data_IF_287160043726
#
_entry.id   IF_287160043726
#
_cell.length_a   1.000
_cell.length_b   1.000
_cell.length_c   1.000
_cell.angle_alpha   90.00
_cell.angle_beta   90.00
_cell.angle_gamma   90.00
#
_symmetry.space_group_name_H-M   'P 1'
#
loop_
_entity.id
_entity.type
_entity.pdbx_description
1 polymer ?
#
# COMPACT_ATOMS: atom_id res chain seq x y z
N UNK A 1 1.05 -89.49 -2.50
CA UNK A 1 0.05 -88.93 -2.41
C UNK A 1 0.08 -87.79 -1.30
N UNK A 2 0.03 -86.74 -2.22
CA UNK A 2 0.21 -85.63 -1.08
C UNK A 2 -0.53 -84.28 -1.52
N UNK A 3 -1.22 -83.83 -1.44
CA UNK A 3 -2.11 -82.81 -1.87
C UNK A 3 -2.09 -81.47 -1.25
N UNK A 4 -1.70 -80.71 -1.92
CA UNK A 4 -1.84 -78.93 -1.85
C UNK A 4 -2.90 -78.32 -0.82
N UNK A 5 -2.66 -77.86 -0.13
CA UNK A 5 -3.19 -76.83 0.74
C UNK A 5 -2.43 -75.57 0.70
N UNK A 6 -2.83 -74.30 0.00
CA UNK A 6 -2.01 -73.26 -0.16
C UNK A 6 -2.74 -72.63 -1.17
N UNK A 7 -4.04 -71.88 -0.78
CA UNK A 7 -4.38 -70.75 -1.89
C UNK A 7 -5.65 -69.81 -1.33
N UNK A 8 -5.72 -70.17 0.37
CA UNK A 8 -6.82 -69.32 0.66
C UNK A 8 -6.57 -68.01 1.32
N UNK A 9 -4.89 -67.18 1.74
CA UNK A 9 -4.72 -66.39 2.02
C UNK A 9 -4.66 -65.53 1.33
N UNK A 10 -4.22 -65.52 0.16
CA UNK A 10 -3.82 -64.63 -0.28
C UNK A 10 -4.40 -63.91 -1.25
N UNK A 11 -6.03 -63.93 -1.33
CA UNK A 11 -7.27 -63.39 -2.04
C UNK A 11 -7.68 -62.19 -1.21
N UNK A 12 -7.44 -62.80 0.09
CA UNK A 12 -8.19 -61.49 1.75
C UNK A 12 -7.34 -60.09 1.49
N UNK A 13 -5.85 -59.94 1.42
CA UNK A 13 -5.16 -59.45 1.32
C UNK A 13 -5.37 -57.52 0.03
N UNK A 14 -5.73 -58.68 -0.78
CA UNK A 14 -6.23 -57.42 -1.81
C UNK A 14 -7.35 -56.82 -1.96
N UNK A 15 -8.14 -57.12 -1.29
CA UNK A 15 -9.28 -56.41 -1.27
C UNK A 15 -9.28 -55.35 -0.35
N UNK A 16 -8.93 -55.60 0.56
CA UNK A 16 -8.97 -54.57 1.80
C UNK A 16 -8.01 -53.41 1.51
N UNK A 17 -7.59 -53.05 0.37
CA UNK A 17 -6.26 -52.27 -0.09
C UNK A 17 -6.85 -51.07 -1.10
N UNK A 18 -7.92 -51.98 -1.91
CA UNK A 18 -8.85 -50.99 -2.82
C UNK A 18 -9.85 -50.39 -1.58
N UNK A 19 -10.14 -50.72 -0.89
CA UNK A 19 -11.67 -50.07 -0.23
C UNK A 19 -11.16 -48.97 0.63
N UNK A 20 -9.67 -48.63 0.85
CA UNK A 20 -8.86 -47.73 1.70
C UNK A 20 -8.41 -46.65 0.95
N UNK A 21 -7.73 -46.63 -0.32
CA UNK A 21 -7.77 -45.54 -1.30
C UNK A 21 -8.75 -45.21 -1.62
N UNK A 22 -10.21 -45.62 -1.47
CA UNK A 22 -11.18 -44.66 -1.97
C UNK A 22 -11.68 -43.82 -1.16
N UNK A 23 -11.48 -43.93 0.12
CA UNK A 23 -12.30 -43.15 1.17
C UNK A 23 -11.14 -41.60 1.09
N UNK A 24 -10.15 -41.93 0.49
CA UNK A 24 -9.05 -40.38 1.13
C UNK A 24 -9.14 -39.50 -0.37
N UNK A 25 -9.89 -39.73 -1.46
CA UNK A 25 -10.06 -39.14 -2.47
C UNK A 25 -11.22 -37.86 -2.70
N UNK A 26 -11.92 -37.95 -1.50
CA UNK A 26 -12.75 -36.22 -1.39
C UNK A 26 -12.48 -35.05 -0.60
N UNK A 27 -11.36 -35.81 0.32
CA UNK A 27 -11.07 -34.26 0.84
C UNK A 27 -9.99 -33.80 0.09
N UNK A 28 -9.62 -33.62 -0.65
CA UNK A 28 -8.69 -33.13 -1.95
C UNK A 28 -9.07 -32.11 -2.80
N UNK A 29 -10.49 -32.79 -3.14
CA UNK A 29 -11.11 -31.43 -3.85
C UNK A 29 -11.86 -30.10 -3.51
N UNK A 30 -11.75 -30.26 -2.36
CA UNK A 30 -12.41 -29.24 -1.43
C UNK A 30 -11.31 -27.90 -1.17
N UNK A 31 -10.03 -28.27 -1.21
CA UNK A 31 -9.35 -27.53 -1.24
C UNK A 31 -8.90 -25.94 -2.21
N UNK A 32 -9.48 -26.33 -2.94
CA UNK A 32 -9.22 -24.93 -4.61
C UNK A 32 -10.80 -24.43 -4.73
N UNK A 33 -11.25 -23.70 -3.83
CA UNK A 33 -12.00 -22.24 -4.35
C UNK A 33 -10.78 -21.57 -4.51
N UNK A 34 -10.99 -20.91 -5.84
CA UNK A 34 -10.29 -19.98 -6.41
C UNK A 34 -10.61 -18.57 -5.16
N UNK A 35 -9.52 -18.10 -5.01
CA UNK A 35 -9.47 -17.28 -3.93
C UNK A 35 -10.47 -16.06 -4.76
N UNK A 36 -11.53 -15.38 -4.29
CA UNK A 36 -12.56 -14.60 -4.64
C UNK A 36 -11.71 -13.04 -5.35
N UNK A 37 -12.07 -12.84 -6.15
CA UNK A 37 -10.73 -11.76 -6.96
C UNK A 37 -11.16 -10.15 -5.95
N UNK A 38 -9.50 -10.76 -5.32
CA UNK A 38 -9.30 -8.81 -4.50
C UNK A 38 -9.85 -7.88 -5.15
N UNK A 39 -10.92 -7.09 -4.74
CA UNK A 39 -11.04 -5.85 -5.63
C UNK A 39 -9.58 -4.62 -5.78
N UNK A 40 -9.77 -5.08 -7.48
CA UNK A 40 -8.77 -4.15 -8.00
C UNK A 40 -8.88 -2.46 -7.93
N UNK A 41 -8.40 -1.30 -8.17
CA UNK A 41 -8.87 -0.12 -8.37
C UNK A 41 -8.99 0.01 -9.63
N UNK A 42 -10.42 0.83 -9.54
CA UNK A 42 -10.80 1.10 -11.03
C UNK A 42 -9.78 2.54 -11.01
N UNK A 43 -9.08 2.41 -11.79
CA UNK A 43 -8.66 3.67 -12.23
C UNK A 43 -8.94 4.58 -13.46
N UNK A 44 -10.41 4.24 -13.99
CA UNK A 44 -11.02 5.25 -14.13
C UNK A 44 -11.68 6.09 -13.46
N UNK A 45 -12.40 5.60 -12.21
CA UNK A 45 -12.50 6.21 -11.27
C UNK A 45 -12.12 7.29 -10.19
N UNK A 46 -10.36 6.58 -9.98
CA UNK A 46 -9.57 6.69 -9.06
C UNK A 46 -9.23 8.44 -9.98
N UNK A 47 -8.85 8.33 -11.73
CA UNK A 47 -8.53 8.97 -12.31
C UNK A 47 -9.66 10.35 -12.39
N UNK A 48 -11.24 10.29 -12.42
CA UNK A 48 -12.08 11.05 -12.20
C UNK A 48 -12.07 12.01 -11.09
N UNK A 49 -11.53 11.27 -9.74
CA UNK A 49 -11.76 12.05 -8.10
C UNK A 49 -10.61 12.41 -8.30
N UNK A 50 -9.33 11.92 -9.04
CA UNK A 50 -7.78 13.04 -8.67
C UNK A 50 -8.33 14.22 -9.35
N UNK A 51 -9.22 14.25 -10.68
CA UNK A 51 -9.47 15.15 -11.83
C UNK A 51 -10.58 16.08 -10.86
N UNK A 52 -11.34 16.12 -10.35
CA UNK A 52 -12.66 16.43 -9.60
C UNK A 52 -11.95 17.05 -8.18
N UNK A 53 -10.67 16.86 -7.91
CA UNK A 53 -10.53 17.43 -6.99
C UNK A 53 -9.96 18.78 -7.25
N UNK A 54 -9.66 19.14 -8.43
CA UNK A 54 -9.13 20.48 -8.70
C UNK A 54 -10.16 21.50 -8.40
N UNK A 55 -9.49 23.16 -7.97
CA UNK A 55 -9.97 23.77 -7.40
C UNK A 55 -10.51 23.35 -6.01
N UNK A 56 -11.02 22.59 -5.34
CA UNK A 56 -11.38 21.93 -4.13
C UNK A 56 -10.43 23.23 -3.46
N UNK A 57 -11.24 23.64 -2.02
CA UNK A 57 -10.37 23.70 -0.86
C UNK A 57 -10.30 22.48 -0.06
N UNK A 58 -8.76 21.79 0.33
CA UNK A 58 -8.65 21.48 1.54
C UNK A 58 -8.68 21.52 2.84
N UNK A 59 -9.45 20.56 3.61
CA UNK A 59 -9.44 20.90 5.20
C UNK A 59 -8.51 21.06 5.81
N UNK A 60 -8.67 21.67 6.79
CA UNK A 60 -7.48 22.08 8.08
C UNK A 60 -6.75 20.72 9.05
N UNK A 61 -6.60 20.08 8.03
CA UNK A 61 -5.96 18.58 8.80
C UNK A 61 -4.82 19.05 10.12
N UNK A 62 -4.29 17.83 10.99
CA UNK A 62 -3.52 18.22 11.99
C UNK A 62 -3.45 16.79 11.49
N UNK A 63 -1.17 16.92 11.09
CA UNK A 63 -0.94 15.30 11.71
C UNK A 63 0.20 15.22 12.19
N UNK A 64 0.71 14.66 12.17
CA UNK A 64 1.92 14.14 13.09
C UNK A 64 3.36 14.44 11.99
N UNK A 65 4.61 15.40 12.64
CA UNK A 65 5.60 15.30 11.75
C UNK A 65 6.89 13.94 12.12
N UNK A 66 7.86 13.86 11.75
CA UNK A 66 8.54 12.66 11.88
C UNK A 66 9.02 12.78 13.56
N UNK A 67 9.01 13.58 14.16
CA UNK A 67 9.13 13.79 15.53
C UNK A 67 8.17 13.74 16.17
N UNK A 68 6.71 13.81 15.93
CA UNK A 68 5.56 13.28 16.86
C UNK A 68 4.51 14.40 17.12
N UNK A 69 5.17 15.76 16.26
CA UNK A 69 4.69 16.92 16.97
C UNK A 69 3.78 17.40 16.02
N UNK A 70 2.61 17.90 16.23
CA UNK A 70 1.73 17.85 15.21
C UNK A 70 1.51 19.41 14.37
N UNK A 71 1.57 19.21 13.29
CA UNK A 71 1.67 19.90 12.01
C UNK A 71 0.42 20.17 11.83
N UNK A 72 0.15 21.12 11.07
CA UNK A 72 -1.54 21.74 10.85
C UNK A 72 -1.29 21.98 9.47
N UNK A 73 -2.03 21.24 8.45
CA UNK A 73 -1.97 21.54 7.06
C UNK A 73 -2.28 23.62 6.48
N UNK A 74 -2.67 24.25 7.27
CA UNK A 74 -2.87 25.61 7.18
C UNK A 74 -1.72 25.99 7.18
N UNK A 75 -0.45 25.23 8.21
CA UNK A 75 0.73 26.05 8.71
C UNK A 75 1.63 26.29 6.97
N UNK A 76 0.88 25.49 5.89
CA UNK A 76 1.90 25.79 4.45
C UNK A 76 1.31 26.46 3.51
N UNK A 77 0.02 27.16 4.21
CA UNK A 77 -0.51 28.35 3.45
C UNK A 77 0.28 29.26 2.62
N UNK A 78 0.20 29.85 1.78
CA UNK A 78 0.76 31.16 1.37
C UNK A 78 1.87 31.20 0.67
N UNK A 79 2.28 29.52 0.28
CA UNK A 79 3.34 29.11 -0.68
C UNK A 79 2.89 27.79 -1.50
N UNK A 80 2.79 27.69 -2.95
CA UNK A 80 3.02 26.52 -3.32
C UNK A 80 3.25 24.79 -2.28
N UNK A 81 2.57 24.33 -2.23
CA UNK A 81 2.59 23.03 -2.08
C UNK A 81 2.46 21.87 -2.30
N UNK A 82 3.20 21.01 -2.81
CA UNK A 82 3.58 19.65 -3.25
C UNK A 82 3.12 18.72 -2.46
N UNK A 83 2.36 17.63 -2.81
CA UNK A 83 1.86 16.82 -2.29
C UNK A 83 1.74 15.18 -2.64
N UNK A 84 2.73 14.53 -1.93
CA UNK A 84 2.81 13.31 -2.36
C UNK A 84 1.83 12.49 -1.54
N UNK A 85 0.91 11.19 -1.19
CA UNK A 85 0.55 10.13 -0.91
C UNK A 85 2.05 9.12 -0.99
N UNK A 86 1.99 8.39 0.00
CA UNK A 86 3.21 6.84 0.68
C UNK A 86 2.56 6.34 1.29
N UNK A 87 3.05 5.22 0.90
CA UNK A 87 3.12 3.84 2.57
C UNK A 87 4.77 3.66 2.24
N UNK A 88 5.00 3.43 3.83
CA UNK A 88 6.25 3.18 3.49
C UNK A 88 7.12 1.30 3.64
N UNK A 89 5.75 0.67 3.62
CA UNK A 89 6.05 -0.97 3.50
C UNK A 89 5.73 -0.72 1.33
N UNK A 90 5.79 0.40 0.82
CA UNK A 90 6.40 -0.05 -0.58
C UNK A 90 7.42 -0.32 -1.08
N UNK A 91 7.93 -1.24 -1.53
CA UNK A 91 9.00 -1.90 -2.15
C UNK A 91 9.90 -1.39 -3.35
N UNK A 92 8.48 -1.16 -4.14
CA UNK A 92 8.93 -0.53 -5.81
C UNK A 92 8.46 0.76 -5.88
N UNK A 93 7.46 1.25 -6.09
CA UNK A 93 6.99 2.47 -6.85
C UNK A 93 7.34 4.00 -5.86
N UNK A 94 7.05 3.63 -5.22
CA UNK A 94 6.84 5.05 -4.10
C UNK A 94 8.53 4.97 -3.77
N UNK A 95 9.86 4.72 -3.64
CA UNK A 95 11.07 4.96 -3.66
C UNK A 95 11.70 5.57 -5.22
N UNK A 96 10.88 4.77 -6.27
CA UNK A 96 11.32 5.27 -7.51
C UNK A 96 10.75 6.93 -7.58
N UNK A 97 9.10 7.12 -7.17
CA UNK A 97 8.77 8.19 -7.61
C UNK A 97 9.25 9.66 -6.25
N UNK A 98 9.42 8.88 -4.99
CA UNK A 98 10.20 9.88 -4.07
C UNK A 98 11.33 10.41 -4.87
N UNK A 99 12.08 9.63 -5.09
CA UNK A 99 13.41 10.01 -5.62
C UNK A 99 13.34 10.98 -7.05
N UNK A 100 12.38 10.77 -8.02
CA UNK A 100 11.92 11.35 -8.89
C UNK A 100 11.59 13.03 -8.71
N UNK A 101 10.74 13.09 -7.47
CA UNK A 101 10.38 14.03 -6.93
C UNK A 101 11.61 15.05 -6.21
N UNK A 102 12.37 14.06 -5.27
CA UNK A 102 13.93 15.19 -4.88
C UNK A 102 14.41 15.39 -6.31
N UNK A 103 14.91 14.80 -7.22
CA UNK A 103 15.51 15.55 -8.00
C UNK A 103 14.72 16.68 -8.66
N UNK A 104 13.13 16.72 -9.24
CA UNK A 104 12.30 17.96 -9.28
C UNK A 104 12.43 18.92 -8.01
N UNK A 105 12.27 18.47 -6.81
CA UNK A 105 12.27 19.59 -5.68
C UNK A 105 14.02 20.22 -5.91
N UNK A 106 15.32 19.61 -5.87
CA UNK A 106 16.27 20.40 -6.14
C UNK A 106 16.33 21.29 -7.22
N UNK A 107 15.37 20.54 -8.19
CA UNK A 107 15.85 21.49 -9.65
C UNK A 107 15.24 22.34 -9.44
N UNK A 108 13.97 22.85 -8.94
CA UNK A 108 12.81 23.56 -8.53
C UNK A 108 13.91 24.68 -7.03
N UNK A 109 14.35 24.34 -6.13
CA UNK A 109 15.43 25.13 -5.31
C UNK A 109 16.33 26.14 -6.07
N UNK A 110 16.86 25.12 -7.01
CA UNK A 110 17.82 25.61 -7.48
C UNK A 110 17.82 27.01 -8.38
N UNK A 111 16.34 27.10 -9.24
CA UNK A 111 16.16 27.74 -9.74
C UNK A 111 15.54 28.82 -9.30
N UNK A 112 14.65 28.64 -8.11
CA UNK A 112 13.30 29.47 -7.53
C UNK A 112 14.19 30.03 -5.96
N UNK A 113 14.77 29.20 -5.44
CA UNK A 113 15.26 29.17 -3.84
C UNK A 113 15.01 28.58 -3.26
N UNK A 114 15.09 28.08 -1.64
CA UNK A 114 14.56 27.21 -0.77
C UNK A 114 13.27 27.29 -0.20
N UNK A 115 13.09 28.78 0.03
CA UNK A 115 12.22 29.10 0.64
C UNK A 115 10.63 29.67 -0.49
N UNK A 116 10.20 28.94 -1.08
CA UNK A 116 9.43 29.55 -2.65
C UNK A 116 8.25 28.69 -2.40
N UNK A 117 8.37 27.54 -2.16
CA UNK A 117 7.22 26.27 -2.06
C UNK A 117 7.60 25.35 -0.86
N UNK A 118 6.94 24.61 -0.53
CA UNK A 118 6.58 23.48 0.29
C UNK A 118 6.42 22.38 -0.30
N UNK A 119 6.98 21.00 0.52
CA UNK A 119 6.72 19.62 -0.16
C UNK A 119 6.24 19.08 0.79
N UNK A 120 5.58 18.38 0.79
CA UNK A 120 4.65 17.07 2.14
C UNK A 120 4.70 15.58 1.47
N UNK A 121 5.00 14.57 1.85
CA UNK A 121 4.86 13.31 1.67
C UNK A 121 3.72 12.79 3.17
N UNK A 122 3.03 12.05 2.68
CA UNK A 122 2.13 11.96 3.56
C UNK A 122 1.69 10.75 3.84
N UNK A 123 2.02 9.63 4.73
CA UNK A 123 2.00 7.77 5.01
C UNK A 123 0.16 7.71 5.45
N UNK A 124 -0.45 7.33 4.33
CA UNK A 124 -1.80 7.13 4.22
C UNK A 124 -1.86 5.22 4.61
N UNK A 125 -1.20 4.56 4.72
CA UNK A 125 -0.97 3.20 5.67
C UNK A 125 -0.93 3.35 7.59
N UNK A 126 -2.31 3.91 8.07
CA UNK A 126 -2.16 3.75 9.10
C UNK A 126 -2.28 2.29 10.17
N UNK A 127 -1.75 1.93 11.34
CA UNK A 127 -0.65 2.54 11.64
C UNK A 127 0.60 2.55 11.44
N UNK A 128 0.99 1.73 10.17
CA UNK A 128 2.16 1.28 9.83
C UNK A 128 2.93 2.85 9.51
N UNK A 129 2.61 3.86 8.74
CA UNK A 129 3.25 5.06 8.45
C UNK A 129 3.02 5.68 9.92
N UNK A 130 3.71 4.88 10.69
CA UNK A 130 3.79 6.01 11.97
C UNK A 130 5.08 7.51 11.79
N UNK A 131 4.85 8.01 12.46
CA UNK A 131 6.06 9.38 12.40
C UNK A 131 7.72 8.68 12.36
N UNK A 132 7.20 7.25 13.18
CA UNK A 132 8.97 6.59 13.26
C UNK A 132 9.14 5.90 11.63
N UNK A 133 8.17 5.37 11.49
CA UNK A 133 8.18 4.85 9.73
C UNK A 133 8.78 5.83 8.47
N UNK A 134 7.67 7.02 8.67
CA UNK A 134 8.14 8.04 8.05
C UNK A 134 9.41 8.89 8.05
N UNK A 135 9.99 8.62 9.43
CA UNK A 135 11.30 9.31 9.88
C UNK A 135 12.29 8.27 9.05
N UNK A 136 12.33 6.57 9.04
CA UNK A 136 13.19 6.23 8.42
C UNK A 136 13.08 5.85 7.14
N UNK A 137 11.45 5.88 6.56
CA UNK A 137 11.16 6.11 4.74
C UNK A 137 12.45 7.25 4.45
N UNK A 138 12.42 8.81 5.00
CA UNK A 138 13.00 9.86 4.38
C UNK A 138 14.45 9.50 4.68
N UNK A 139 15.29 9.05 5.68
CA UNK A 139 16.44 8.62 5.98
C UNK A 139 16.68 7.33 4.74
N UNK A 140 16.13 6.23 4.36
CA UNK A 140 16.23 5.47 3.93
C UNK A 140 16.65 5.82 2.16
N UNK A 141 15.71 6.54 1.74
CA UNK A 141 15.94 7.45 0.71
C UNK A 141 16.83 8.89 0.21
N UNK A 142 17.08 9.28 1.31
CA UNK A 142 18.26 10.09 1.46
C UNK A 142 17.50 11.78 1.12
N UNK A 143 15.91 11.73 1.67
CA UNK A 143 15.47 12.74 1.01
C UNK A 143 15.96 13.63 2.65
N UNK A 144 16.53 15.16 2.15
CA UNK A 144 17.21 15.39 3.16
C UNK A 144 16.69 17.50 2.75
N UNK A 145 16.04 17.39 1.74
CA UNK A 145 15.42 18.63 1.49
C UNK A 145 14.77 19.60 2.70
N UNK A 146 15.23 20.95 2.92
CA UNK A 146 15.02 21.56 4.33
C UNK A 146 13.53 22.32 4.19
N UNK A 147 12.87 22.19 2.77
CA UNK A 147 11.19 22.77 2.63
C UNK A 147 10.49 21.07 2.30
N UNK A 148 10.83 19.96 2.45
CA UNK A 148 10.24 18.79 2.42
C UNK A 148 9.87 18.16 3.90
N UNK A 149 8.64 17.98 4.33
CA UNK A 149 8.57 17.37 5.52
C UNK A 149 7.06 15.95 4.93
N UNK A 150 7.74 14.84 6.07
CA UNK A 150 7.05 13.77 5.88
C UNK A 150 6.30 13.49 7.24
N UNK A 151 4.68 13.52 6.99
CA UNK A 151 3.53 13.60 7.54
C UNK A 151 2.56 12.13 7.93
N UNK A 152 2.60 12.00 8.83
CA UNK A 152 1.31 10.90 9.71
C UNK A 152 0.70 11.43 10.11
N UNK A 153 -1.26 10.77 9.55
CA UNK A 153 -1.63 11.42 9.62
C UNK A 153 -2.44 10.47 10.77
N UNK A 154 -3.05 10.76 11.83
CA UNK A 154 -4.41 10.01 12.71
C UNK A 154 -4.89 9.17 11.48
N UNK A 155 -5.36 7.72 11.97
CA UNK A 155 -5.69 6.66 11.05
C UNK A 155 -7.02 7.22 10.88
N UNK A 156 -7.94 7.75 11.94
CA UNK A 156 -9.56 8.67 11.29
C UNK A 156 -9.32 9.62 10.64
N UNK A 157 -8.63 10.18 10.14
CA UNK A 157 -8.65 11.34 8.91
C UNK A 157 -7.65 10.77 7.95
N UNK A 158 -7.28 9.89 7.55
CA UNK A 158 -6.93 9.31 6.64
C UNK A 158 -8.13 9.43 5.25
N UNK A 159 -8.66 8.92 5.83
CA UNK A 159 -9.83 8.84 4.42
C UNK A 159 -10.65 10.15 4.10
N UNK A 160 -10.94 11.31 5.39
CA UNK A 160 -11.57 12.41 4.41
C UNK A 160 -10.19 13.51 4.03
N UNK A 161 -9.24 13.14 4.71
CA UNK A 161 -7.81 13.92 3.72
C UNK A 161 -7.64 13.08 2.33
N UNK A 162 -7.70 12.10 2.14
CA UNK A 162 -7.40 11.54 0.82
C UNK A 162 -8.63 12.17 0.00
N UNK A 163 -9.79 11.75 0.81
CA UNK A 163 -10.61 12.38 -0.32
C UNK A 163 -10.96 13.92 -0.87
N UNK A 164 -10.76 14.43 -0.05
CA UNK A 164 -10.00 16.29 -0.18
C UNK A 164 -8.82 16.22 -1.20
N UNK A 165 -7.90 15.53 -1.19
CA UNK A 165 -6.93 15.86 -2.36
C UNK A 165 -7.47 14.82 -3.95
N UNK A 166 -8.58 14.01 -3.61
CA UNK A 166 -9.31 12.65 -4.71
C UNK A 166 -7.97 12.24 -4.96
N UNK A 167 -7.33 11.04 -3.80
CA UNK A 167 -6.59 10.29 -3.55
C UNK A 167 -7.38 9.29 -3.42
N UNK A 168 -7.33 8.50 -4.07
CA UNK A 168 -8.03 6.80 -4.03
C UNK A 168 -6.59 5.54 -3.99
N UNK A 169 -6.71 4.67 -3.18
CA UNK A 169 -6.20 3.38 -3.07
C UNK A 169 -6.99 2.16 -2.50
N UNK A 170 -7.08 0.96 -3.19
CA UNK A 170 -7.41 -0.17 -2.46
C UNK A 170 -6.14 -0.86 -1.46
N UNK A 171 -6.45 -1.49 -0.97
CA UNK A 171 -5.63 -2.89 -0.60
C UNK A 171 -5.81 -3.91 -1.40
N UNK A 172 -4.04 -4.56 -1.54
CA UNK A 172 -4.38 -5.70 -2.40
C UNK A 172 -3.50 -6.80 -1.20
N UNK A 173 -3.20 -8.29 -1.84
CA UNK A 173 -2.38 -8.69 -1.01
C UNK A 173 -1.01 -8.66 -1.24
N UNK A 174 -0.43 -7.56 -1.99
CA UNK A 174 1.07 -7.27 -2.66
C UNK A 174 0.51 -5.34 -1.83
N UNK A 175 0.08 -5.17 -1.58
CA UNK A 175 0.32 -3.57 -0.50
C UNK A 175 -0.93 -2.86 -1.00
N UNK A 176 -0.86 -1.85 -1.33
CA UNK A 176 -1.98 -1.60 -2.32
C UNK A 176 -1.95 -0.43 -3.53
N UNK A 177 -3.23 -0.87 -4.26
CA UNK A 177 -3.06 0.05 -5.88
C UNK A 177 -3.36 0.95 -5.60
N UNK A 178 -3.23 2.14 -6.27
CA UNK A 178 -3.69 3.64 -6.05
C UNK A 178 -2.83 4.36 -7.41
N UNK A 179 -3.21 5.21 -7.83
CA UNK A 179 -2.84 6.39 -9.20
C UNK A 179 -1.13 7.14 -8.34
N UNK A 180 -0.75 6.98 -9.24
CA UNK A 180 0.40 7.78 -8.92
C UNK A 180 -0.18 9.62 -9.38
N UNK A 181 -0.02 10.08 -7.98
CA UNK A 181 -0.47 11.03 -7.95
C UNK A 181 0.33 12.14 -7.18
N UNK A 182 0.87 13.78 -7.59
CA UNK A 182 1.22 14.76 -6.89
C UNK A 182 0.67 15.77 -6.85
N UNK A 183 0.10 16.41 -6.02
CA UNK A 183 -1.11 17.55 -6.02
C UNK A 183 -0.78 18.78 -5.78
N UNK A 184 -0.46 19.96 -6.71
CA UNK A 184 -0.05 21.71 -6.16
C UNK A 184 -0.94 22.09 -5.78
#
# INVERSE_FOLDING_TARGET
MTVTTMDTHRRRFATWTVALAALLLPAALLAQQPAAPTPALDQAVALRDSQAALGRTVGDFTLLDREGRPVRLAAFRGKPLLVSFIYTGCFQVCPTTTRALDETVRALRGRFGDNQFNVISIGFNQPADSPQAMKAFAAQHRIGQPNWDFLSPPARIVEPLTRDFGFRYEATPAGFDHVLQVTL
#
